data_IF_563938943197
#
_entry.id   IF_563938943197
#
_cell.length_a   1.000
_cell.length_b   1.000
_cell.length_c   1.000
_cell.angle_alpha   90.00
_cell.angle_beta   90.00
_cell.angle_gamma   90.00
#
_symmetry.space_group_name_H-M   'P 1'
#
loop_
_entity.id
_entity.type
_entity.pdbx_description
1 polymer ?
#
# COMPACT_ATOMS: atom_id res chain seq x y z
N UNK A 1 55.59 -15.87 -18.79
CA UNK A 1 54.66 -16.19 -20.03
C UNK A 1 53.65 -16.62 -18.56
N UNK A 2 52.78 -16.00 -17.98
CA UNK A 2 51.30 -16.70 -17.13
C UNK A 2 50.41 -15.76 -16.53
N UNK A 3 50.44 -14.52 -17.21
CA UNK A 3 49.38 -13.30 -16.86
C UNK A 3 48.08 -13.86 -16.78
N UNK A 4 47.61 -14.44 -18.19
CA UNK A 4 46.72 -14.68 -18.54
C UNK A 4 45.92 -15.60 -18.86
N UNK A 5 45.68 -16.14 -17.37
CA UNK A 5 44.65 -17.50 -17.41
C UNK A 5 44.19 -17.52 -15.85
N UNK A 6 45.00 -16.48 -15.11
CA UNK A 6 43.93 -16.37 -13.82
C UNK A 6 42.53 -14.96 -14.05
N UNK A 7 43.04 -14.18 -15.17
CA UNK A 7 41.68 -13.14 -15.01
C UNK A 7 40.29 -13.81 -15.78
N UNK A 8 40.51 -14.98 -16.84
CA UNK A 8 39.70 -15.62 -17.10
C UNK A 8 38.46 -16.34 -15.97
N UNK A 9 38.81 -16.85 -15.16
CA UNK A 9 38.53 -17.63 -13.85
C UNK A 9 37.88 -17.05 -12.78
N UNK A 10 38.57 -15.76 -12.40
CA UNK A 10 37.87 -15.14 -11.76
C UNK A 10 36.14 -14.33 -12.62
N UNK A 11 36.03 -14.19 -13.83
CA UNK A 11 34.94 -14.16 -14.92
C UNK A 11 34.05 -15.14 -14.90
N UNK A 12 34.53 -16.24 -14.58
CA UNK A 12 33.51 -17.09 -14.41
C UNK A 12 32.36 -17.91 -13.46
N UNK A 13 33.33 -17.65 -12.33
CA UNK A 13 32.65 -17.63 -11.06
C UNK A 13 31.82 -16.44 -10.73
N UNK A 14 31.93 -15.05 -11.43
CA UNK A 14 30.67 -14.24 -10.65
C UNK A 14 29.43 -14.41 -11.50
N UNK A 15 28.85 -14.91 -12.49
CA UNK A 15 27.98 -15.40 -13.90
C UNK A 15 27.56 -16.53 -12.97
N UNK A 16 27.82 -17.25 -11.63
CA UNK A 16 27.17 -18.32 -11.20
C UNK A 16 26.16 -17.91 -9.66
N UNK A 17 26.38 -16.29 -9.58
CA UNK A 17 25.87 -16.33 -8.18
C UNK A 17 24.94 -15.08 -7.98
N UNK A 18 23.88 -15.44 -8.98
CA UNK A 18 23.05 -14.77 -9.01
C UNK A 18 21.69 -15.46 -9.52
N UNK A 19 21.46 -16.40 -8.94
CA UNK A 19 20.71 -17.64 -9.02
C UNK A 19 20.47 -17.93 -7.39
N UNK A 20 19.77 -17.32 -6.64
CA UNK A 20 19.08 -17.98 -4.92
C UNK A 20 20.15 -17.15 -4.42
N UNK A 21 19.68 -15.78 -3.60
CA UNK A 21 19.54 -15.64 -2.63
C UNK A 21 18.37 -14.80 -1.90
N UNK A 22 17.20 -15.44 -1.98
CA UNK A 22 16.59 -15.21 -0.26
C UNK A 22 17.20 -15.51 0.81
N UNK A 23 17.63 -14.60 1.93
CA UNK A 23 17.83 -14.61 3.53
C UNK A 23 18.98 -15.25 3.78
N UNK A 24 18.84 -14.88 5.02
CA UNK A 24 19.85 -14.08 6.11
C UNK A 24 20.83 -14.85 6.82
N UNK A 25 21.45 -13.63 7.89
CA UNK A 25 21.96 -14.00 9.10
C UNK A 25 23.60 -14.53 8.43
N UNK A 26 24.95 -13.59 8.29
CA UNK A 26 25.85 -14.16 9.54
C UNK A 26 26.95 -13.37 9.49
N UNK A 27 27.46 -12.87 10.66
CA UNK A 27 28.70 -12.23 10.24
C UNK A 27 30.26 -12.62 9.53
N UNK A 28 30.87 -12.05 9.06
CA UNK A 28 32.27 -12.49 9.20
C UNK A 28 33.19 -10.97 8.81
N UNK A 29 34.13 -11.54 9.55
CA UNK A 29 35.17 -10.15 10.08
C UNK A 29 36.61 -10.86 9.30
N UNK A 30 37.04 -9.65 8.45
CA UNK A 30 38.37 -9.60 8.13
C UNK A 30 38.48 -8.18 7.62
N UNK A 31 39.32 -7.26 8.79
CA UNK A 31 40.50 -7.39 9.12
C UNK A 31 42.20 -7.13 7.58
N UNK A 32 41.73 -5.88 7.88
CA UNK A 32 43.75 -5.61 7.19
C UNK A 32 43.84 -5.22 5.99
N UNK A 33 44.48 -4.10 6.01
CA UNK A 33 45.35 -3.76 4.81
C UNK A 33 44.69 -3.19 3.16
N UNK A 34 43.67 -1.84 3.42
CA UNK A 34 44.35 -0.71 2.27
C UNK A 34 44.42 0.51 2.82
N UNK A 35 45.18 1.16 2.35
CA UNK A 35 45.22 2.77 2.50
C UNK A 35 44.26 3.90 2.75
N UNK A 36 43.92 4.01 3.13
CA UNK A 36 42.42 4.72 3.69
C UNK A 36 42.17 5.81 2.65
N UNK A 37 43.52 6.77 1.72
CA UNK A 37 43.23 7.97 1.30
C UNK A 37 42.99 8.07 -0.12
N UNK A 38 42.86 7.11 -0.84
CA UNK A 38 42.77 7.06 -2.34
C UNK A 38 41.14 6.30 -2.89
N UNK A 39 40.54 5.51 -1.62
CA UNK A 39 39.23 4.85 -2.04
C UNK A 39 38.08 6.27 -2.09
N UNK A 40 38.08 7.29 -1.30
CA UNK A 40 36.94 7.75 -0.98
C UNK A 40 36.49 8.60 -2.28
N UNK A 41 37.18 8.63 -3.39
CA UNK A 41 36.74 9.28 -4.49
C UNK A 41 35.81 8.60 -5.60
N UNK A 42 36.56 7.48 -5.67
CA UNK A 42 35.68 6.88 -6.96
C UNK A 42 34.34 6.22 -6.15
N UNK A 43 34.63 5.73 -4.86
CA UNK A 43 33.65 4.62 -4.58
C UNK A 43 31.83 5.70 -4.50
N UNK A 44 32.23 6.90 -4.19
CA UNK A 44 30.85 7.55 -3.98
C UNK A 44 30.31 7.66 -5.36
N UNK A 45 31.21 7.67 -6.56
CA UNK A 45 30.52 7.96 -7.96
C UNK A 45 29.92 6.55 -8.28
N UNK A 46 30.70 5.14 -7.95
CA UNK A 46 29.90 4.45 -8.62
C UNK A 46 28.78 3.87 -7.66
N UNK A 47 28.51 4.51 -6.35
CA UNK A 47 27.10 3.89 -5.78
C UNK A 47 25.92 5.04 -6.33
N UNK A 48 26.41 5.67 -6.71
CA UNK A 48 25.57 6.71 -7.13
C UNK A 48 25.07 6.41 -8.83
N UNK A 49 26.08 5.84 -9.41
CA UNK A 49 25.63 5.22 -10.62
C UNK A 49 25.00 4.08 -10.95
N UNK A 50 25.21 3.17 -10.41
CA UNK A 50 24.70 1.73 -9.89
C UNK A 50 22.69 2.12 -10.11
N UNK A 51 22.50 3.00 -8.61
CA UNK A 51 20.78 3.07 -8.51
C UNK A 51 20.52 3.87 -9.58
N UNK A 52 21.16 3.89 -11.19
CA UNK A 52 20.51 4.46 -12.44
C UNK A 52 19.93 3.26 -13.21
N UNK A 53 20.62 2.27 -13.15
CA UNK A 53 20.49 1.31 -14.25
C UNK A 53 19.78 -0.04 -13.13
N UNK A 54 18.46 0.52 -13.31
CA UNK A 54 17.19 -1.37 -13.73
C UNK A 54 16.16 -0.72 -13.22
N UNK A 55 15.55 0.27 -14.13
CA UNK A 55 14.35 1.06 -14.59
C UNK A 55 13.87 -0.63 -15.59
N UNK A 56 13.91 -1.79 -15.18
CA UNK A 56 13.09 -3.00 -15.65
C UNK A 56 11.63 -2.48 -15.87
N UNK A 57 11.04 -2.65 -17.10
CA UNK A 57 9.90 -1.93 -17.75
C UNK A 57 8.88 -3.09 -17.45
N UNK A 58 8.85 -3.60 -16.20
CA UNK A 58 7.89 -4.51 -15.16
C UNK A 58 6.58 -3.97 -16.43
N UNK A 59 5.74 -5.14 -16.98
CA UNK A 59 4.51 -5.33 -17.34
C UNK A 59 3.49 -4.57 -16.49
N UNK A 60 2.52 -3.67 -16.85
CA UNK A 60 1.54 -3.09 -15.46
C UNK A 60 0.58 -4.07 -14.94
N UNK A 61 0.55 -5.21 -14.13
CA UNK A 61 -0.34 -6.08 -13.85
C UNK A 61 -2.08 -5.47 -13.08
N UNK A 62 -1.60 -4.49 -12.27
CA UNK A 62 -3.13 -3.60 -11.97
C UNK A 62 -2.71 -1.83 -12.24
N UNK A 63 -3.92 -1.46 -12.66
CA UNK A 63 -4.09 -0.08 -13.29
C UNK A 63 -4.06 0.82 -12.36
N UNK A 64 -5.56 -0.32 -11.22
CA UNK A 64 -5.46 0.93 -9.97
C UNK A 64 -5.04 0.89 -8.39
N UNK A 65 -3.28 -0.34 -8.66
CA UNK A 65 -2.45 -0.14 -7.65
C UNK A 65 -1.68 0.74 -8.12
N UNK A 66 -1.18 1.06 -9.55
CA UNK A 66 -0.42 1.94 -9.77
C UNK A 66 -1.01 3.15 -9.81
N UNK A 67 -2.22 3.46 -9.68
CA UNK A 67 -2.76 5.15 -9.58
C UNK A 67 -2.79 5.35 -8.19
N UNK A 68 -3.19 4.13 -7.47
CA UNK A 68 -3.40 4.72 -5.79
C UNK A 68 -2.09 4.80 -5.03
N UNK A 69 -0.76 3.96 -5.60
CA UNK A 69 0.69 4.08 -5.12
C UNK A 69 1.27 5.35 -5.78
N UNK A 70 0.74 5.73 -6.65
CA UNK A 70 1.29 6.66 -7.05
C UNK A 70 0.14 8.03 -6.38
N UNK A 71 -0.53 8.18 -5.55
CA UNK A 71 -1.41 9.07 -4.77
C UNK A 71 -0.60 9.13 -3.66
N UNK A 72 -0.59 7.94 -3.11
CA UNK A 72 -0.15 7.90 -1.36
C UNK A 72 1.67 8.38 -1.69
N UNK A 73 2.01 8.46 -2.59
CA UNK A 73 3.84 9.04 -2.70
C UNK A 73 3.58 10.18 -2.76
N UNK A 74 2.48 10.73 -3.67
CA UNK A 74 2.37 12.40 -3.97
C UNK A 74 1.64 12.81 -2.79
N UNK A 75 1.02 12.54 -2.05
CA UNK A 75 0.63 12.99 -0.32
C UNK A 75 1.38 13.16 0.06
N UNK A 76 2.60 11.67 0.56
CA UNK A 76 3.62 11.90 1.57
C UNK A 76 4.95 12.71 0.91
N UNK A 77 4.66 13.31 -0.11
CA UNK A 77 5.77 14.39 -0.60
C UNK A 77 5.29 15.95 -0.42
N UNK A 78 4.01 15.72 0.11
CA UNK A 78 3.03 17.02 -0.25
C UNK A 78 2.90 17.26 -1.17
N UNK A 79 2.45 16.58 -2.33
CA UNK A 79 2.14 17.61 -3.81
C UNK A 79 0.48 17.72 -3.73
N UNK A 80 0.56 19.07 -4.24
CA UNK A 80 -1.14 19.53 -4.24
C UNK A 80 -1.75 18.79 -5.29
N UNK A 81 -1.36 18.49 -6.48
CA UNK A 81 -1.97 17.46 -7.82
C UNK A 81 -1.26 16.38 -7.75
N UNK A 82 -1.66 15.42 -8.56
CA UNK A 82 -1.32 14.22 -8.75
C UNK A 82 -2.37 13.69 -10.05
N UNK A 83 -0.86 13.41 -11.47
CA UNK A 83 -1.36 13.07 -12.92
C UNK A 83 -1.46 11.70 -12.56
N UNK A 84 -1.86 10.58 -12.83
CA UNK A 84 -2.43 9.35 -13.15
C UNK A 84 -2.38 9.30 -14.82
N UNK A 85 -1.90 8.10 -14.83
CA UNK A 85 -1.64 7.63 -16.56
C UNK A 85 -1.86 5.88 -16.65
N UNK A 86 -2.54 5.03 -16.56
CA UNK A 86 -3.94 5.20 -17.41
C UNK A 86 -4.94 5.74 -16.74
N UNK A 87 -6.08 6.28 -17.64
CA UNK A 87 -6.80 6.11 -16.89
C UNK A 87 -7.93 5.48 -16.98
N UNK A 88 -8.90 4.84 -16.43
CA UNK A 88 -9.81 3.63 -16.17
C UNK A 88 -11.00 3.85 -15.50
N UNK A 89 -12.65 3.40 -16.00
CA UNK A 89 -13.72 3.69 -15.32
C UNK A 89 -13.48 2.51 -13.75
N UNK A 90 -13.04 2.07 -13.86
CA UNK A 90 -12.84 1.64 -11.68
C UNK A 90 -12.36 2.53 -10.91
N UNK A 91 -11.05 3.45 -12.06
CA UNK A 91 -10.16 4.17 -10.83
C UNK A 91 -11.34 5.95 -10.87
N UNK A 92 -12.11 5.97 -11.69
CA UNK A 92 -12.93 6.97 -11.84
C UNK A 92 -14.11 6.84 -11.10
N UNK A 93 -14.44 5.89 -10.52
CA UNK A 93 -15.72 5.40 -9.51
C UNK A 93 -14.87 5.39 -8.40
N UNK A 94 -13.76 4.86 -8.08
CA UNK A 94 -12.90 4.26 -6.67
C UNK A 94 -12.80 5.97 -6.60
N UNK A 95 -12.46 7.06 -6.70
CA UNK A 95 -12.16 8.47 -6.96
C UNK A 95 -13.33 9.27 -6.59
N UNK A 96 -14.71 8.84 -7.10
CA UNK A 96 -16.07 9.22 -6.47
C UNK A 96 -16.17 8.90 -5.35
N UNK A 97 -16.16 7.53 -4.83
CA UNK A 97 -15.90 7.27 -3.41
C UNK A 97 -15.25 7.89 -3.03
N UNK A 98 -13.55 8.28 -2.68
CA UNK A 98 -13.36 9.08 -1.89
C UNK A 98 -13.80 10.52 -1.70
N UNK A 99 -14.36 11.17 -2.78
CA UNK A 99 -14.44 12.57 -2.97
C UNK A 99 -15.55 12.63 -2.59
N UNK A 100 -16.78 11.81 -2.41
CA UNK A 100 -17.67 11.47 -1.49
C UNK A 100 -17.47 11.90 -0.17
N UNK A 101 -16.27 10.87 0.39
CA UNK A 101 -15.91 11.38 2.05
C UNK A 101 -15.25 12.35 2.56
N UNK A 102 -14.80 12.98 1.18
CA UNK A 102 -14.21 14.40 1.68
C UNK A 102 -12.17 14.36 1.93
N UNK A 103 -11.87 13.33 1.41
CA UNK A 103 -10.21 12.73 1.32
C UNK A 103 -9.59 13.34 -0.05
N UNK A 104 -10.06 13.33 -0.91
CA UNK A 104 -10.06 13.97 -2.21
C UNK A 104 -10.73 15.38 -2.46
N UNK A 105 -10.01 15.86 -3.09
CA UNK A 105 -10.60 17.25 -4.12
C UNK A 105 -11.33 17.19 -5.10
N UNK A 106 -11.55 17.76 -6.19
CA UNK A 106 -11.75 18.20 -7.32
C UNK A 106 -11.09 16.98 -7.91
N UNK A 107 -11.32 16.01 -9.16
CA UNK A 107 -10.72 15.49 -10.17
C UNK A 107 -11.13 16.08 -11.83
N UNK A 108 -10.56 15.72 -12.44
CA UNK A 108 -10.32 16.11 -14.10
C UNK A 108 -9.84 15.24 -14.80
N UNK A 109 -11.11 14.76 -15.95
CA UNK A 109 -10.86 13.98 -16.68
C UNK A 109 -9.98 14.02 -18.19
N UNK A 110 -8.89 14.54 -18.52
CA UNK A 110 -8.42 15.02 -20.12
C UNK A 110 -8.15 13.49 -20.70
N UNK A 111 -8.82 13.51 -21.69
CA UNK A 111 -8.71 12.76 -23.12
C UNK A 111 -7.79 12.97 -24.01
N UNK A 112 -7.27 11.77 -24.25
CA UNK A 112 -5.72 11.74 -24.69
C UNK A 112 -6.19 10.96 -26.15
N UNK A 113 -7.54 10.67 -26.48
CA UNK A 113 -7.77 9.97 -27.40
C UNK A 113 -6.98 7.88 -27.24
N UNK A 114 -6.04 8.03 -26.18
CA UNK A 114 -5.09 6.44 -25.82
C UNK A 114 -6.18 6.17 -24.95
N UNK A 115 -5.63 6.72 -23.81
CA UNK A 115 -5.94 5.77 -22.21
C UNK A 115 -6.13 6.93 -21.59
N UNK A 116 -6.48 8.02 -21.67
CA UNK A 116 -7.12 9.57 -20.76
C UNK A 116 -5.81 9.48 -19.35
N UNK A 117 -5.76 10.75 -18.94
CA UNK A 117 -4.84 10.87 -18.02
C UNK A 117 -6.30 11.33 -16.81
N UNK A 118 -6.13 11.18 -15.55
CA UNK A 118 -6.65 11.46 -14.58
C UNK A 118 -5.86 13.05 -14.15
N UNK A 119 -6.35 13.55 -13.36
CA UNK A 119 -5.43 14.77 -12.66
C UNK A 119 -6.40 15.07 -11.72
N UNK A 120 -6.15 14.99 -10.13
CA UNK A 120 -6.15 15.20 -8.69
C UNK A 120 -5.89 15.70 -8.26
N UNK A 121 -6.81 17.02 -7.41
CA UNK A 121 -6.55 17.26 -6.20
C UNK A 121 -6.19 17.13 -4.77
N UNK A 122 -5.11 17.33 -4.02
CA UNK A 122 -5.00 16.70 -2.91
C UNK A 122 -5.24 17.38 -1.76
N UNK A 123 -5.89 16.85 -0.93
CA UNK A 123 -5.96 17.98 0.14
C UNK A 123 -5.11 17.91 1.46
N UNK A 124 -4.50 16.59 1.61
CA UNK A 124 -3.35 16.35 2.63
C UNK A 124 -4.29 15.47 3.78
N UNK A 125 -5.13 15.43 3.56
CA UNK A 125 -5.79 14.39 4.46
C UNK A 125 -5.85 12.86 4.26
N UNK A 126 -5.26 12.41 3.35
CA UNK A 126 -5.23 10.80 2.83
C UNK A 126 -4.22 10.18 3.54
N UNK A 127 -4.23 9.51 4.70
CA UNK A 127 -2.96 8.83 5.24
C UNK A 127 -2.60 7.55 4.56
N UNK A 128 -3.87 6.78 4.32
CA UNK A 128 -3.28 5.68 3.11
C UNK A 128 -4.36 5.32 2.09
N UNK A 129 -3.57 4.83 1.12
CA UNK A 129 -4.61 4.41 0.20
C UNK A 129 -3.96 3.25 -0.56
N UNK A 130 -5.22 1.85 -0.58
CA UNK A 130 -4.33 0.49 -1.33
C UNK A 130 -5.23 -0.29 -2.07
N UNK A 131 -4.57 -0.48 -2.93
CA UNK A 131 -5.58 -2.15 -3.58
C UNK A 131 -5.37 -3.10 -2.38
N UNK A 132 -6.20 -4.19 -2.40
CA UNK A 132 -6.26 -5.64 -1.88
C UNK A 132 -6.20 -6.74 -3.24
N UNK A 133 -5.15 -7.46 -3.35
CA UNK A 133 -5.18 -8.53 -4.16
C UNK A 133 -4.40 -9.63 -4.04
N UNK A 134 -5.02 -10.68 -4.11
CA UNK A 134 -5.99 -10.91 -4.91
C UNK A 134 -7.62 -10.30 -4.50
N UNK A 135 -8.69 -10.31 -5.16
CA UNK A 135 -9.99 -9.44 -4.76
C UNK A 135 -10.48 -10.64 -4.45
N UNK A 136 -11.17 -10.65 -2.97
CA UNK A 136 -11.51 -11.67 -2.00
C UNK A 136 -13.11 -11.37 -2.52
N UNK A 137 -13.85 -12.43 -2.48
CA UNK A 137 -15.46 -12.52 -2.71
C UNK A 137 -15.56 -11.97 -1.07
N UNK A 138 -16.53 -11.29 -0.90
CA UNK A 138 -16.84 -10.76 0.84
C UNK A 138 -18.49 -10.77 0.68
N UNK A 139 -19.04 -12.00 1.92
CA UNK A 139 -20.46 -11.60 1.91
C UNK A 139 -20.81 -10.60 2.94
N UNK A 140 -22.46 -10.13 3.14
CA UNK A 140 -22.63 -9.31 3.94
C UNK A 140 -22.16 -9.78 5.43
N UNK A 141 -21.84 -10.38 5.90
CA UNK A 141 -21.65 -10.66 7.55
C UNK A 141 -20.00 -11.08 7.43
N UNK A 142 -19.30 -10.66 6.78
CA UNK A 142 -17.80 -10.61 6.49
C UNK A 142 -17.43 -9.43 6.30
N UNK A 143 -18.13 -8.23 6.27
CA UNK A 143 -17.53 -6.81 6.05
C UNK A 143 -16.89 -6.65 7.78
N UNK A 144 -18.11 -6.75 8.69
CA UNK A 144 -17.29 -6.62 10.07
C UNK A 144 -15.45 -7.23 9.86
N UNK A 145 -15.49 -8.06 10.04
CA UNK A 145 -14.18 -9.03 9.95
C UNK A 145 -12.77 -8.32 9.30
N UNK A 146 -13.72 -8.10 8.04
CA UNK A 146 -12.85 -7.62 7.24
C UNK A 146 -12.45 -5.68 7.48
N UNK A 147 -13.84 -5.11 8.17
CA UNK A 147 -13.57 -4.21 8.81
C UNK A 147 -12.07 -3.42 9.36
N UNK A 148 -11.78 -4.61 10.92
CA UNK A 148 -11.13 -4.91 11.75
C UNK A 148 -10.01 -5.18 11.49
N UNK A 149 -9.91 -5.46 10.49
CA UNK A 149 -8.45 -5.99 9.79
C UNK A 149 -7.93 -4.55 8.75
N UNK A 150 -8.53 -4.14 8.23
CA UNK A 150 -8.17 -3.47 7.50
C UNK A 150 -7.89 -1.64 8.05
N UNK A 151 -8.82 -1.31 8.87
CA UNK A 151 -9.12 -0.47 9.21
C UNK A 151 -8.64 0.12 10.42
N UNK A 152 -7.80 1.58 10.67
CA UNK A 152 -7.53 1.72 11.94
C UNK A 152 -8.38 2.06 12.76
N UNK A 153 -8.41 1.17 13.92
CA UNK A 153 -9.90 1.06 14.58
C UNK A 153 -8.97 2.19 16.07
N UNK A 154 -9.50 3.70 16.37
CA UNK A 154 -9.06 4.31 17.59
C UNK A 154 -9.75 3.27 18.17
N UNK A 155 -9.04 2.75 19.11
CA UNK A 155 -9.10 1.37 19.81
C UNK A 155 -9.13 3.11 21.86
N UNK A 156 -10.61 3.58 22.01
CA UNK A 156 -10.39 3.89 22.99
C UNK A 156 -10.18 3.24 24.02
N UNK A 157 -9.01 3.22 24.69
CA UNK A 157 -8.52 2.25 25.63
C UNK A 157 -9.90 2.01 27.09
N UNK A 158 -10.82 1.68 26.82
CA UNK A 158 -12.17 1.12 27.95
C UNK A 158 -11.97 0.14 28.54
N UNK A 159 -10.82 -0.61 28.43
CA UNK A 159 -10.66 -2.18 29.14
C UNK A 159 -9.91 -1.80 30.24
N UNK A 160 -8.80 -0.92 30.74
CA UNK A 160 -7.85 -0.24 31.71
C UNK A 160 -8.27 -0.22 33.32
N UNK A 161 -10.28 0.09 33.51
CA UNK A 161 -10.49 0.31 34.52
C UNK A 161 -11.96 -0.59 35.21
N UNK A 162 -11.46 -2.11 34.71
CA UNK A 162 -12.77 -2.87 35.45
C UNK A 162 -11.58 -3.79 36.53
N UNK A 163 -11.76 -2.78 37.99
CA UNK A 163 -10.95 -3.87 38.75
C UNK A 163 -11.78 -4.97 39.01
N UNK A 164 -11.10 -6.08 38.96
CA UNK A 164 -11.65 -7.58 38.96
C UNK A 164 -12.65 -7.74 40.60
N UNK A 165 -13.22 -7.17 40.93
CA UNK A 165 -14.24 -7.22 42.01
C UNK A 165 -15.58 -6.98 41.02
N UNK A 166 -15.59 -6.81 40.40
CA UNK A 166 -17.10 -6.08 39.99
C UNK A 166 -18.05 -7.72 39.22
N UNK A 167 -18.83 -7.71 39.65
CA UNK A 167 -19.31 -9.18 39.73
C UNK A 167 -20.30 -9.67 38.53
N UNK A 168 -21.00 -10.64 38.03
CA UNK A 168 -21.38 -10.88 36.97
C UNK A 168 -22.71 -10.25 36.27
N UNK A 169 -23.02 -9.21 36.76
CA UNK A 169 -24.11 -8.66 35.97
C UNK A 169 -23.65 -8.00 34.84
N UNK A 170 -22.49 -7.63 34.43
CA UNK A 170 -22.47 -6.89 33.20
C UNK A 170 -22.23 -7.53 32.08
N UNK A 171 -22.20 -8.62 31.96
CA UNK A 171 -22.14 -9.85 31.21
C UNK A 171 -23.42 -9.39 29.89
N UNK A 172 -24.71 -8.75 29.98
CA UNK A 172 -25.71 -8.34 29.39
C UNK A 172 -24.89 -7.31 28.87
N UNK A 173 -24.51 -6.27 29.47
CA UNK A 173 -24.17 -4.66 28.89
C UNK A 173 -22.95 -4.90 28.10
N UNK A 174 -22.10 -5.64 28.31
CA UNK A 174 -21.16 -5.90 27.41
C UNK A 174 -21.01 -6.40 25.83
N UNK A 175 -22.85 -6.83 25.66
CA UNK A 175 -23.31 -7.35 23.79
C UNK A 175 -23.98 -5.58 23.85
N UNK A 176 -24.31 -4.79 24.28
CA UNK A 176 -24.50 -3.16 23.98
C UNK A 176 -23.71 -2.58 23.49
N UNK A 177 -22.46 -2.49 24.58
CA UNK A 177 -21.16 -1.68 24.21
C UNK A 177 -20.41 -2.24 22.93
N UNK A 178 -20.81 -3.63 22.22
CA UNK A 178 -20.27 -3.81 21.22
C UNK A 178 -20.78 -3.38 19.96
N UNK A 179 -22.18 -3.11 19.97
CA UNK A 179 -22.58 -2.74 19.17
C UNK A 179 -22.61 -1.04 18.52
N UNK A 180 -22.47 -0.24 20.13
CA UNK A 180 -22.23 1.19 20.18
C UNK A 180 -20.73 1.38 19.37
N UNK A 181 -20.02 0.90 19.80
CA UNK A 181 -18.42 1.22 19.44
C UNK A 181 -18.54 0.88 17.82
N UNK A 182 -18.92 0.31 17.04
CA UNK A 182 -19.01 0.30 15.75
C UNK A 182 -18.85 1.21 14.86
N UNK A 183 -19.05 2.92 15.66
CA UNK A 183 -19.10 3.84 14.48
C UNK A 183 -17.94 4.86 14.85
N UNK A 184 -16.86 4.39 15.15
CA UNK A 184 -15.23 5.72 15.83
C UNK A 184 -13.88 4.68 14.87
N UNK A 185 -14.48 3.50 13.86
CA UNK A 185 -13.28 3.63 12.48
C UNK A 185 -13.36 4.23 11.64
N UNK A 186 -11.74 4.88 11.51
CA UNK A 186 -11.39 5.90 10.70
C UNK A 186 -11.35 4.93 9.69
N UNK A 187 -12.17 5.42 7.96
CA UNK A 187 -11.34 4.86 7.13
C UNK A 187 -12.50 4.01 6.54
N UNK A 188 -12.85 3.63 5.20
CA UNK A 188 -13.45 3.02 4.36
C UNK A 188 -12.89 2.13 3.98
N UNK A 189 -13.40 0.99 3.45
CA UNK A 189 -13.29 -0.37 2.61
C UNK A 189 -14.28 0.01 1.27
N UNK A 190 -13.74 -0.02 0.00
CA UNK A 190 -14.31 -0.21 -1.60
C UNK A 190 -14.96 -1.55 -1.83
N UNK A 191 -15.78 -1.83 -2.25
CA UNK A 191 -16.29 -2.91 -2.18
C UNK A 191 -16.40 -2.82 -3.81
N UNK A 192 -16.62 -3.90 -4.79
CA UNK A 192 -17.09 -4.29 -6.03
C UNK A 192 -18.38 -4.70 -5.84
N UNK A 193 -19.36 -4.12 -6.05
CA UNK A 193 -20.90 -5.37 -5.51
C UNK A 193 -21.44 -5.31 -7.12
N UNK A 194 -22.72 -5.96 -7.39
CA UNK A 194 -23.53 -6.16 -8.97
C UNK A 194 -23.73 -4.86 -8.62
N UNK A 195 -24.34 -3.81 -7.92
CA UNK A 195 -25.23 -2.44 -8.19
C UNK A 195 -24.00 -1.40 -8.54
N UNK A 196 -22.43 -1.57 -8.14
CA UNK A 196 -21.29 -1.33 -8.49
C UNK A 196 -19.89 -0.87 -7.53
N UNK A 197 -19.42 0.07 -7.47
CA UNK A 197 -18.71 0.25 -6.95
C UNK A 197 -19.01 0.94 -5.53
N UNK A 198 -19.18 0.87 -4.31
CA UNK A 198 -19.51 1.26 -3.34
C UNK A 198 -18.58 0.96 -1.83
N UNK A 199 -18.76 1.83 -0.64
CA UNK A 199 -18.20 1.93 0.73
C UNK A 199 -19.03 0.50 1.15
N UNK A 200 -18.02 0.26 2.05
CA UNK A 200 -18.46 -1.01 2.94
C UNK A 200 -20.10 -0.47 3.90
N UNK A 201 -20.26 0.76 4.10
CA UNK A 201 -21.16 1.14 4.71
C UNK A 201 -22.68 1.35 4.59
N UNK A 202 -22.77 1.85 2.69
CA UNK A 202 -23.57 1.49 2.08
C UNK A 202 -23.65 0.29 1.40
N UNK A 203 -22.92 -1.01 1.30
CA UNK A 203 -22.97 -2.57 1.13
C UNK A 203 -23.91 -2.80 2.19
N UNK A 204 -23.55 -2.49 3.39
CA UNK A 204 -24.37 -2.99 4.66
C UNK A 204 -25.86 -2.43 4.25
N UNK A 205 -25.87 -1.50 3.85
CA UNK A 205 -27.14 -0.99 4.14
C UNK A 205 -28.04 -1.02 2.78
N UNK A 206 -27.53 -1.80 2.01
CA UNK A 206 -28.32 -1.99 0.64
C UNK A 206 -28.01 -3.71 0.64
N UNK A 207 -27.69 -4.55 1.92
CA UNK A 207 -27.53 -5.70 2.26
C UNK A 207 -27.01 -6.47 1.45
N UNK A 208 -25.98 -6.00 0.74
CA UNK A 208 -25.30 -6.67 -0.94
C UNK A 208 -23.93 -7.10 -0.32
N UNK A 209 -23.24 -8.03 -0.49
CA UNK A 209 -21.89 -8.54 -0.76
C UNK A 209 -21.11 -7.93 -2.30
N UNK A 210 -20.31 -8.38 -2.15
CA UNK A 210 -19.15 -7.93 -3.29
C UNK A 210 -17.81 -8.63 -3.02
N UNK A 211 -16.62 -8.29 -4.47
CA UNK A 211 -15.40 -8.67 -3.98
C UNK A 211 -15.10 -7.51 -3.44
N UNK A 212 -13.99 -7.38 -2.83
CA UNK A 212 -12.97 -6.58 -1.72
C UNK A 212 -11.81 -5.75 -3.26
N UNK A 213 -12.02 -4.28 -3.55
CA UNK A 213 -10.96 -3.91 -4.10
C UNK A 213 -10.02 -2.88 -3.56
N UNK A 214 -10.13 -2.32 -2.43
CA UNK A 214 -9.09 -1.55 -2.04
C UNK A 214 -10.17 -0.89 -0.45
N UNK A 215 -8.80 -0.19 -0.06
CA UNK A 215 -8.99 0.46 1.17
C UNK A 215 -8.56 1.89 1.50
N UNK A 216 -9.07 3.12 1.93
CA UNK A 216 -8.40 4.73 2.01
C UNK A 216 -8.87 4.64 3.25
N UNK A 217 -7.91 5.50 3.81
CA UNK A 217 -8.08 6.42 5.58
C UNK A 217 -7.08 7.60 5.92
#
# INVERSE_FOLDING_TARGET
MTLNRWIIIQARHSAEATRSAEKPYSACIFSSAIPIRTICGLAVHAISICRRLNKTKMVRVSVLNDALKSMYNAEKRGKRQVKIRPSSKVIIKFLLVMQKHGYIGEFEYVDDHRAGKIVVELNGRLNKCGVISPRFDVGVKDIEPWTARLLPSRQVSLGFLIPSSFNLVTKKLGLMCSSFVDNLQFGYIVLTTSAGIMDHEEARRKNVGGKVLGFFY
#
